data_IF_473719392584
#
_entry.id   IF_473719392584
#
_cell.length_a   1.000
_cell.length_b   1.000
_cell.length_c   1.000
_cell.angle_alpha   90.00
_cell.angle_beta   90.00
_cell.angle_gamma   90.00
#
_symmetry.space_group_name_H-M   'P 1'
#
loop_
_entity.id
_entity.type
_entity.pdbx_description
1 polymer ?
#
# COMPACT_ATOMS: atom_id res chain seq x y z
N UNK A 1 16.18 -3.61 9.21
CA UNK A 1 15.82 -5.11 9.03
C UNK A 1 16.01 -5.54 8.22
N UNK A 2 14.66 -5.68 7.06
CA UNK A 2 14.40 -6.22 5.90
C UNK A 2 15.39 -5.73 4.76
N UNK A 3 15.89 -4.48 4.57
CA UNK A 3 16.50 -3.91 4.29
C UNK A 3 17.97 -4.47 4.21
N UNK A 4 18.21 -4.79 5.02
CA UNK A 4 19.63 -5.43 5.25
C UNK A 4 19.72 -6.76 4.61
N UNK A 5 19.24 -7.69 4.44
CA UNK A 5 18.90 -8.57 3.70
C UNK A 5 19.23 -8.54 2.27
N UNK A 6 20.22 -8.89 1.64
CA UNK A 6 20.87 -8.96 0.63
C UNK A 6 19.52 -9.01 -0.96
N UNK A 7 19.77 -8.29 -1.93
CA UNK A 7 18.38 -8.53 -2.69
C UNK A 7 17.40 -7.59 -2.70
N UNK A 8 16.79 -7.63 -1.08
CA UNK A 8 15.34 -7.03 -0.94
C UNK A 8 15.37 -5.83 -1.13
N UNK A 9 14.81 -5.04 -1.96
CA UNK A 9 14.61 -3.70 -2.39
C UNK A 9 13.65 -3.29 -1.29
N UNK A 10 13.38 -1.45 -1.61
CA UNK A 10 12.61 -0.98 -0.57
C UNK A 10 11.00 -1.18 -1.05
N UNK A 11 11.03 -1.25 -2.25
CA UNK A 11 9.77 -2.12 -2.53
C UNK A 11 9.15 -3.43 -1.85
N UNK A 12 9.82 -4.80 -2.08
CA UNK A 12 10.05 -5.37 -1.81
C UNK A 12 9.82 -5.32 0.20
N UNK A 13 10.34 -4.99 0.71
CA UNK A 13 10.69 -4.57 2.44
C UNK A 13 8.99 -4.07 2.45
N UNK A 14 8.47 -3.12 1.57
CA UNK A 14 7.43 -2.79 1.79
C UNK A 14 6.13 -3.81 1.89
N UNK A 15 6.07 -4.73 0.41
CA UNK A 15 5.49 -5.16 0.16
C UNK A 15 5.24 -6.52 1.30
N UNK A 16 6.49 -6.77 1.79
CA UNK A 16 7.07 -8.07 2.86
C UNK A 16 5.60 -7.24 4.21
N UNK A 17 5.59 -6.24 4.63
CA UNK A 17 5.47 -5.53 5.83
C UNK A 17 3.75 -5.10 5.50
N UNK A 18 3.55 -4.68 4.48
CA UNK A 18 2.27 -4.97 4.40
C UNK A 18 0.98 -6.38 4.33
N UNK A 19 2.37 -7.45 3.52
CA UNK A 19 1.35 -8.77 2.94
C UNK A 19 1.23 -9.72 3.96
N UNK A 20 2.92 -9.64 4.93
CA UNK A 20 3.38 -10.81 5.35
C UNK A 20 3.34 -10.60 6.64
N UNK A 21 3.35 -8.99 7.16
CA UNK A 21 3.67 -9.07 8.75
C UNK A 21 2.03 -8.30 8.95
N UNK A 22 1.38 -7.56 8.19
CA UNK A 22 -0.30 -6.68 8.16
C UNK A 22 0.10 -5.56 8.55
N UNK A 23 1.36 -5.36 8.72
CA UNK A 23 1.52 -3.37 8.63
C UNK A 23 0.66 -2.46 8.16
N UNK A 24 -0.19 -1.79 8.94
CA UNK A 24 -1.44 -0.94 8.80
C UNK A 24 -0.66 0.23 7.35
N UNK A 25 0.34 0.77 8.37
CA UNK A 25 1.04 1.96 7.99
C UNK A 25 1.89 2.02 6.98
N UNK A 26 1.98 1.27 6.12
CA UNK A 26 3.04 0.81 5.08
C UNK A 26 2.43 1.64 3.60
N UNK A 27 3.37 2.61 2.70
CA UNK A 27 2.87 3.10 1.73
C UNK A 27 4.07 2.73 0.74
N UNK A 28 3.69 2.55 -0.57
CA UNK A 28 4.62 1.95 -1.36
C UNK A 28 5.08 2.83 -2.28
N UNK A 29 6.13 2.95 -2.73
CA UNK A 29 7.26 4.07 -2.88
C UNK A 29 6.92 4.88 -4.46
N UNK A 30 6.07 4.29 -5.14
CA UNK A 30 5.86 5.15 -6.46
C UNK A 30 5.13 6.59 -5.95
N UNK A 31 4.01 6.17 -4.98
CA UNK A 31 3.28 7.55 -4.90
C UNK A 31 2.39 7.37 -3.56
N UNK A 32 3.09 7.81 -2.64
CA UNK A 32 2.77 7.33 -1.15
C UNK A 32 1.81 8.38 -0.33
N UNK A 33 0.66 7.74 0.47
CA UNK A 33 -0.06 8.70 0.91
C UNK A 33 0.22 9.73 1.86
N UNK A 34 -0.36 10.82 2.26
CA UNK A 34 0.50 11.96 2.68
C UNK A 34 0.33 12.00 4.50
N UNK A 35 0.54 12.40 5.47
CA UNK A 35 0.56 11.88 6.84
C UNK A 35 -1.08 11.95 7.70
N UNK A 36 -1.47 12.85 6.75
CA UNK A 36 -3.20 12.52 7.44
C UNK A 36 -3.75 11.26 7.14
N UNK A 37 -2.94 10.22 6.36
CA UNK A 37 -3.48 8.87 6.02
C UNK A 37 -3.31 7.61 7.26
N UNK A 38 -1.99 8.30 8.24
CA UNK A 38 -1.85 8.02 9.33
C UNK A 38 -2.73 7.27 10.35
N UNK A 39 -2.47 6.32 11.22
CA UNK A 39 -1.78 4.96 11.07
C UNK A 39 -1.85 3.74 9.78
N UNK A 40 -3.07 3.89 8.68
CA UNK A 40 -3.69 3.76 7.81
C UNK A 40 -3.40 3.47 5.97
N UNK A 41 -2.40 4.02 6.28
CA UNK A 41 -1.50 4.57 4.92
C UNK A 41 -1.63 3.33 3.92
N UNK A 42 -1.70 2.02 3.84
CA UNK A 42 -1.69 0.88 3.72
C UNK A 42 -2.92 0.84 2.88
N UNK A 43 -4.08 1.00 3.23
CA UNK A 43 -5.44 1.27 3.37
C UNK A 43 -6.05 2.59 2.10
N UNK A 44 -5.13 3.84 2.58
CA UNK A 44 -5.42 4.69 1.82
C UNK A 44 -4.63 4.42 0.39
N UNK A 45 -3.67 3.74 0.07
CA UNK A 45 -3.28 3.56 -1.32
C UNK A 45 -4.21 2.56 -1.80
N UNK A 46 -4.77 1.22 -1.30
CA UNK A 46 -5.61 0.54 -1.67
C UNK A 46 -7.24 1.35 -2.25
N UNK A 47 -7.30 2.29 -1.27
CA UNK A 47 -9.40 2.98 -1.44
C UNK A 47 -8.02 3.80 -2.86
N UNK A 48 -7.24 4.85 -2.99
CA UNK A 48 -7.01 5.67 -4.48
C UNK A 48 -6.42 4.95 -5.27
N UNK A 49 -6.45 3.51 -5.12
CA UNK A 49 -5.94 2.43 -6.21
C UNK A 49 -7.15 1.92 -6.54
N UNK A 50 -8.33 1.80 -6.20
CA UNK A 50 -9.36 0.70 -6.29
C UNK A 50 -10.02 1.86 -7.57
N UNK A 51 -10.13 0.75 -8.66
CA UNK A 51 -10.70 0.89 -10.17
C UNK A 51 -12.40 1.46 -9.23
N UNK A 52 -12.70 2.71 -10.11
CA UNK A 52 -14.29 2.92 -9.67
C UNK A 52 -15.37 1.87 -10.15
N UNK A 53 -15.88 1.68 -9.29
CA UNK A 53 -17.14 0.79 -8.99
C UNK A 53 -18.07 1.10 -10.20
N UNK A 54 -17.91 0.19 -11.19
CA UNK A 54 -19.24 0.49 -12.61
C UNK A 54 -20.54 0.66 -12.10
N UNK A 55 -21.13 1.99 -12.82
CA UNK A 55 -22.45 2.38 -12.55
C UNK A 55 -23.31 1.48 -12.51
N UNK A 56 -24.50 1.24 -12.15
CA UNK A 56 -25.57 0.25 -12.47
C UNK A 56 -25.70 0.44 -13.99
N UNK A 57 -25.97 -0.72 -14.17
CA UNK A 57 -26.17 -1.60 -16.14
C UNK A 57 -27.58 -0.71 -15.95
N UNK A 58 -27.74 0.19 -16.49
CA UNK A 58 -29.23 0.56 -17.04
C UNK A 58 -29.69 -0.43 -18.25
N UNK A 59 -30.86 -0.83 -17.68
CA UNK A 59 -31.27 -2.29 -18.73
C UNK A 59 -32.25 -1.26 -19.73
#
# INVERSE_FOLDING_TARGET
ALLAVPGVTPGAAALIRMRALGDPDVALPEDPPGEEWRPWRSYAVRYLTAPATPGPRSG
#
